data_IF_959212945698
#
_entry.id   IF_959212945698
#
_cell.length_a   1.000
_cell.length_b   1.000
_cell.length_c   1.000
_cell.angle_alpha   90.00
_cell.angle_beta   90.00
_cell.angle_gamma   90.00
#
_symmetry.space_group_name_H-M   'P 1'
#
loop_
_entity.id
_entity.type
_entity.pdbx_description
1 polymer ?
#
# COMPACT_ATOMS: atom_id res chain seq x y z
N UNK A 1 23.44 11.49 -3.19
CA UNK A 1 23.54 10.04 -2.80
C UNK A 1 22.46 9.49 -3.91
N UNK A 2 22.88 8.91 -5.24
CA UNK A 2 21.82 8.36 -5.62
C UNK A 2 20.90 7.24 -5.43
N UNK A 3 19.72 7.26 -5.73
CA UNK A 3 18.29 6.03 -5.31
C UNK A 3 18.68 4.92 -6.11
N UNK A 4 19.70 5.06 -6.94
CA UNK A 4 19.77 4.10 -7.77
C UNK A 4 20.28 3.01 -7.51
N UNK A 5 21.38 3.46 -5.95
CA UNK A 5 21.86 2.26 -5.32
C UNK A 5 20.75 1.60 -5.01
N UNK A 6 20.06 1.80 -4.41
CA UNK A 6 19.30 0.59 -3.59
C UNK A 6 18.58 -0.33 -4.96
N UNK A 7 17.90 0.06 -6.30
CA UNK A 7 17.40 -0.71 -6.81
C UNK A 7 18.71 -1.56 -7.43
N UNK A 8 19.66 -0.91 -7.25
CA UNK A 8 21.08 -1.64 -7.88
C UNK A 8 21.32 -2.81 -7.16
N UNK A 9 20.85 -3.05 -6.01
CA UNK A 9 21.14 -4.06 -4.65
C UNK A 9 19.97 -5.23 -5.49
N UNK A 10 18.72 -4.80 -5.18
CA UNK A 10 18.28 -5.55 -6.04
C UNK A 10 18.42 -6.61 -7.69
N UNK A 11 18.67 -5.67 -8.17
CA UNK A 11 19.03 -5.74 -9.82
C UNK A 11 20.62 -6.15 -9.89
N UNK A 12 21.45 -6.26 -8.70
CA UNK A 12 22.82 -7.70 -8.97
C UNK A 12 22.28 -8.96 -8.70
N UNK A 13 21.02 -9.23 -8.84
CA UNK A 13 20.72 -10.67 -8.72
C UNK A 13 21.12 -11.34 -10.62
N UNK A 14 20.72 -10.66 -11.34
CA UNK A 14 20.61 -10.59 -12.83
C UNK A 14 22.03 -10.49 -13.62
N UNK A 15 22.62 -11.89 -13.25
CA UNK A 15 23.42 -12.79 -14.82
C UNK A 15 22.75 -14.14 -14.41
N UNK A 16 21.22 -14.22 -13.71
CA UNK A 16 20.53 -15.27 -14.70
C UNK A 16 20.67 -15.56 -16.00
N UNK A 17 20.72 -16.34 -16.98
CA UNK A 17 19.54 -16.98 -18.42
C UNK A 17 18.65 -15.81 -18.27
N UNK A 18 18.41 -15.25 -19.74
CA UNK A 18 17.29 -14.74 -19.80
C UNK A 18 16.09 -15.52 -19.74
N UNK A 19 15.01 -14.94 -19.03
CA UNK A 19 13.95 -16.23 -19.09
C UNK A 19 13.72 -16.94 -20.50
N UNK A 20 12.53 -18.28 -20.41
CA UNK A 20 12.45 -18.68 -21.89
C UNK A 20 11.28 -17.85 -22.03
N UNK A 21 11.10 -17.55 -23.80
CA UNK A 21 10.75 -16.76 -23.96
C UNK A 21 8.59 -16.75 -24.17
N UNK A 22 8.79 -18.09 -23.44
CA UNK A 22 7.32 -18.19 -22.80
C UNK A 22 7.04 -17.64 -21.56
N UNK A 23 8.03 -17.76 -20.17
CA UNK A 23 7.93 -16.65 -19.13
C UNK A 23 7.83 -15.42 -19.89
N UNK A 24 8.73 -14.81 -20.76
CA UNK A 24 8.65 -13.11 -21.11
C UNK A 24 6.97 -13.04 -21.85
N UNK A 25 6.56 -13.90 -22.39
CA UNK A 25 5.07 -13.65 -23.12
C UNK A 25 3.99 -13.45 -21.93
N UNK A 26 4.15 -14.09 -21.23
CA UNK A 26 3.44 -14.37 -19.59
C UNK A 26 3.16 -13.10 -18.81
N UNK A 27 4.42 -12.77 -18.45
CA UNK A 27 4.72 -11.35 -18.24
C UNK A 27 4.31 -10.35 -18.72
N UNK A 28 4.55 -10.20 -20.09
CA UNK A 28 4.54 -8.94 -20.87
C UNK A 28 2.83 -9.12 -21.23
N UNK A 29 1.78 -10.03 -21.14
CA UNK A 29 0.52 -10.11 -21.29
C UNK A 29 -0.21 -9.62 -20.10
N UNK A 30 0.39 -10.14 -18.87
CA UNK A 30 0.02 -9.86 -16.98
C UNK A 30 0.45 -8.41 -16.85
N UNK A 31 0.97 -7.43 -17.55
CA UNK A 31 1.62 -6.39 -17.19
C UNK A 31 0.64 -5.46 -18.06
N UNK A 32 0.21 -5.91 -19.12
CA UNK A 32 -0.39 -4.97 -20.26
C UNK A 32 -2.22 -4.99 -19.40
N UNK A 33 -2.51 -6.32 -18.73
CA UNK A 33 -4.05 -6.58 -18.08
C UNK A 33 -3.88 -5.49 -16.85
N UNK A 34 -2.51 -5.31 -16.33
CA UNK A 34 -2.88 -4.27 -15.05
C UNK A 34 -2.53 -3.15 -15.55
N UNK A 35 -1.90 -2.76 -16.65
CA UNK A 35 -1.97 -1.40 -17.17
C UNK A 35 -3.16 -1.28 -17.52
N UNK A 36 -3.94 -1.73 -17.90
CA UNK A 36 -5.53 -1.50 -18.81
C UNK A 36 -6.19 -1.35 -17.55
N UNK A 37 -6.16 -2.58 -16.09
CA UNK A 37 -7.18 -2.01 -15.34
C UNK A 37 -6.98 -0.97 -14.02
N UNK A 38 -5.30 -0.50 -13.95
CA UNK A 38 -5.15 0.75 -13.94
C UNK A 38 -5.70 2.17 -14.46
N UNK A 39 -5.75 2.18 -15.84
CA UNK A 39 -5.85 3.25 -16.73
C UNK A 39 -7.65 3.55 -16.69
N UNK A 40 -8.29 2.10 -16.09
CA UNK A 40 -9.53 2.53 -15.96
C UNK A 40 -9.65 2.77 -14.32
N UNK A 41 -9.14 3.13 -13.41
CA UNK A 41 -9.21 2.77 -11.88
C UNK A 41 -9.89 1.62 -11.65
N UNK A 42 -9.64 0.68 -12.12
CA UNK A 42 -10.26 -0.68 -11.56
C UNK A 42 -9.21 -1.40 -10.53
N UNK A 43 -9.16 -0.65 -9.22
CA UNK A 43 -8.16 -1.14 -8.42
C UNK A 43 -8.87 -2.48 -7.69
N UNK A 44 -10.05 -2.80 -7.49
CA UNK A 44 -10.60 -4.00 -7.26
C UNK A 44 -9.74 -5.18 -8.23
N UNK A 45 -9.87 -5.24 -9.26
CA UNK A 45 -9.37 -6.48 -9.91
C UNK A 45 -7.76 -6.57 -10.16
N UNK A 46 -7.29 -5.52 -10.03
CA UNK A 46 -5.75 -5.32 -9.56
C UNK A 46 -5.54 -6.33 -8.16
N UNK A 47 -6.61 -5.61 -7.21
CA UNK A 47 -6.45 -6.50 -5.98
C UNK A 47 -6.59 -7.97 -5.75
N UNK A 48 -7.55 -8.63 -6.68
CA UNK A 48 -7.78 -9.77 -6.60
C UNK A 48 -7.13 -9.89 -7.59
N UNK A 49 -6.07 -10.10 -8.41
CA UNK A 49 -5.06 -10.81 -8.88
C UNK A 49 -4.20 -10.83 -8.45
N UNK A 50 -3.63 -9.75 -7.62
CA UNK A 50 -2.57 -10.01 -6.75
C UNK A 50 -2.79 -10.92 -5.47
N UNK A 51 -3.97 -10.86 -5.29
CA UNK A 51 -4.25 -12.11 -3.66
C UNK A 51 -4.56 -13.24 -4.41
N UNK A 52 -4.85 -13.87 -6.04
CA UNK A 52 -4.71 -14.66 -6.29
C UNK A 52 -3.44 -15.46 -6.80
N UNK A 53 -2.14 -14.68 -6.81
CA UNK A 53 -0.70 -15.08 -6.96
C UNK A 53 -0.61 -16.15 -6.32
N UNK A 54 -0.25 -17.25 -7.18
CA UNK A 54 0.36 -18.62 -6.67
C UNK A 54 1.68 -19.07 -6.93
N UNK A 55 1.89 -18.66 -8.73
CA UNK A 55 3.27 -18.10 -9.43
C UNK A 55 4.05 -17.63 -8.80
N UNK A 56 5.24 -17.94 -8.09
CA UNK A 56 6.59 -17.16 -8.48
C UNK A 56 6.90 -16.05 -8.97
N UNK A 57 6.89 -16.62 -10.37
CA UNK A 57 7.43 -15.87 -11.58
C UNK A 57 6.19 -14.77 -11.99
N UNK A 58 5.01 -15.16 -11.77
CA UNK A 58 3.94 -14.07 -12.26
C UNK A 58 3.97 -13.02 -10.72
N UNK A 59 4.44 -13.79 -9.35
CA UNK A 59 3.98 -12.69 -8.22
C UNK A 59 5.60 -11.59 -8.02
N UNK A 60 6.29 -12.34 -8.63
CA UNK A 60 8.14 -11.31 -9.06
C UNK A 60 7.64 -10.31 -9.95
N UNK A 61 6.99 -10.83 -10.98
CA UNK A 61 6.63 -10.08 -12.37
C UNK A 61 5.82 -8.66 -11.64
N UNK A 62 4.00 -9.37 -10.79
CA UNK A 62 3.73 -8.16 -10.45
C UNK A 62 4.18 -7.58 -9.59
N UNK A 63 4.72 -7.85 -8.41
CA UNK A 63 6.23 -6.80 -7.51
C UNK A 63 6.40 -5.71 -7.99
N UNK A 64 7.32 -6.40 -9.13
CA UNK A 64 8.19 -5.45 -10.46
C UNK A 64 7.09 -4.15 -10.97
N UNK A 65 6.21 -4.34 -11.72
CA UNK A 65 4.99 -3.80 -12.40
C UNK A 65 4.54 -2.33 -10.73
N UNK A 66 4.07 -3.57 -9.63
CA UNK A 66 3.88 -2.62 -8.44
C UNK A 66 4.27 -1.47 -8.08
N UNK A 67 5.91 -1.97 -7.76
CA UNK A 67 7.42 -1.10 -7.42
C UNK A 67 7.30 -0.04 -8.76
N UNK A 68 7.10 0.07 -9.94
CA UNK A 68 7.42 1.16 -10.84
C UNK A 68 6.03 2.04 -10.47
N UNK A 69 4.79 1.26 -10.37
CA UNK A 69 3.61 2.46 -10.07
C UNK A 69 3.75 2.90 -8.52
N UNK A 70 4.21 2.29 -7.72
CA UNK A 70 4.42 3.14 -6.61
C UNK A 70 5.81 4.31 -6.53
N UNK A 71 6.71 4.02 -6.70
CA UNK A 71 7.68 4.66 -7.61
C UNK A 71 7.23 5.98 -8.29
N UNK A 72 6.53 5.84 -8.97
CA UNK A 72 5.61 7.21 -9.62
C UNK A 72 4.72 7.62 -8.40
N UNK A 73 4.59 7.13 -7.31
CA UNK A 73 3.51 8.15 -6.95
C UNK A 73 1.70 8.06 -6.86
N UNK A 74 2.14 6.09 -7.67
CA UNK A 74 0.00 6.48 -8.17
C UNK A 74 -0.14 5.48 -6.68
N UNK A 75 -1.40 5.88 -6.80
CA UNK A 75 -2.80 5.60 -5.51
C UNK A 75 -1.86 5.24 -4.29
N UNK A 76 -2.42 5.58 -3.51
CA UNK A 76 -2.23 5.02 -2.06
C UNK A 76 -2.90 2.94 -2.11
N UNK A 77 -3.75 3.14 -2.73
CA UNK A 77 -3.99 1.42 -3.27
C UNK A 77 -2.78 0.77 -3.79
N UNK A 78 -2.06 1.17 -4.64
CA UNK A 78 -1.19 0.65 -5.27
C UNK A 78 0.24 0.36 -4.18
N UNK A 79 0.15 1.95 -3.69
CA UNK A 79 1.36 1.75 -2.71
C UNK A 79 1.36 0.18 -1.44
N UNK A 80 -0.19 0.29 -0.95
CA UNK A 80 -0.68 -0.87 -0.26
C UNK A 80 -0.13 -2.11 -0.76
N UNK A 81 -0.49 -2.38 -2.10
CA UNK A 81 -0.47 -3.55 -2.75
C UNK A 81 1.47 -3.79 -2.82
N UNK A 82 1.80 -3.31 -3.18
CA UNK A 82 3.23 -3.21 -3.09
C UNK A 82 3.98 -3.52 -2.22
N UNK A 83 3.75 -2.74 -1.01
CA UNK A 83 3.96 -3.01 0.84
C UNK A 83 3.79 -4.33 0.82
N UNK A 84 2.47 -5.04 0.90
CA UNK A 84 2.07 -6.44 0.94
C UNK A 84 3.00 -7.46 0.75
N UNK A 85 3.11 -6.90 -0.68
CA UNK A 85 3.32 -8.33 -1.73
C UNK A 85 4.82 -8.21 -1.07
N UNK A 86 5.69 -6.71 -0.83
CA UNK A 86 7.19 -7.21 -1.13
C UNK A 86 7.27 -7.65 0.44
N UNK A 87 6.89 -7.07 1.27
CA UNK A 87 6.70 -7.88 2.21
C UNK A 87 6.64 -8.78 2.48
N UNK A 88 5.70 -9.99 1.82
CA UNK A 88 5.53 -11.41 1.93
C UNK A 88 7.15 -11.55 0.87
N UNK A 89 7.61 -11.56 0.12
CA UNK A 89 9.02 -11.75 -0.05
C UNK A 89 10.30 -11.25 0.58
N UNK A 90 10.02 -10.56 1.75
CA UNK A 90 11.19 -10.07 2.45
C UNK A 90 11.26 -11.21 3.64
N UNK A 91 9.68 -11.98 4.12
CA UNK A 91 9.17 -13.02 4.75
C UNK A 91 10.25 -14.40 4.37
N UNK A 92 10.28 -14.43 2.99
CA UNK A 92 10.57 -15.59 2.11
C UNK A 92 12.11 -16.02 2.56
N UNK A 93 12.59 -16.93 2.71
CA UNK A 93 13.85 -17.65 2.97
C UNK A 93 14.99 -16.80 2.12
N UNK A 94 14.86 -16.18 1.25
CA UNK A 94 16.04 -15.42 0.67
C UNK A 94 16.04 -14.23 0.52
N UNK A 95 14.89 -13.52 1.28
CA UNK A 95 13.92 -12.04 1.40
C UNK A 95 14.56 -11.55 2.60
N UNK A 96 15.90 -11.46 3.37
CA UNK A 96 16.73 -10.94 4.32
C UNK A 96 16.86 -9.60 3.71
N UNK A 97 17.64 -9.41 2.25
CA UNK A 97 18.00 -8.19 1.77
C UNK A 97 17.00 -7.10 1.38
N UNK A 98 15.52 -8.04 1.13
CA UNK A 98 14.61 -7.17 0.87
C UNK A 98 14.00 -6.10 1.98
N UNK A 99 14.11 -6.34 3.64
CA UNK A 99 13.64 -6.21 4.54
C UNK A 99 13.86 -4.58 4.84
N UNK A 100 14.56 -3.67 4.35
CA UNK A 100 14.83 -2.52 4.64
C UNK A 100 14.37 -1.84 3.50
N UNK A 101 14.18 -2.48 2.39
CA UNK A 101 13.09 -2.27 1.52
C UNK A 101 11.46 -2.16 1.53
N UNK A 102 11.12 -3.07 2.22
CA UNK A 102 9.75 -3.23 2.77
C UNK A 102 9.86 -2.45 3.42
N UNK A 103 10.34 -2.43 5.01
CA UNK A 103 10.31 -1.44 6.01
C UNK A 103 9.96 0.26 5.57
N UNK A 104 10.49 0.98 4.83
CA UNK A 104 10.83 2.16 3.95
C UNK A 104 9.48 1.84 2.88
N UNK A 105 8.99 0.93 2.39
CA UNK A 105 7.98 0.99 1.69
C UNK A 105 6.55 0.80 2.44
N UNK A 106 6.44 0.14 4.13
CA UNK A 106 5.27 0.23 4.26
C UNK A 106 5.74 1.62 5.39
N UNK A 107 6.50 2.23 5.97
CA UNK A 107 6.50 3.38 6.61
C UNK A 107 5.76 4.45 5.53
N UNK A 108 5.91 4.63 4.02
CA UNK A 108 5.45 5.86 2.88
C UNK A 108 4.03 5.14 2.92
N UNK A 109 3.88 4.04 2.99
CA UNK A 109 2.09 3.62 2.69
C UNK A 109 1.93 3.99 3.79
N UNK A 110 2.09 4.08 5.20
CA UNK A 110 1.60 4.56 7.26
C UNK A 110 1.25 6.23 6.11
N UNK A 111 2.23 6.98 6.10
CA UNK A 111 2.49 8.52 6.08
C UNK A 111 1.30 8.33 4.19
N UNK A 112 1.48 8.23 3.23
CA UNK A 112 0.65 8.45 2.32
C UNK A 112 -0.78 7.88 3.09
N UNK A 113 -1.39 7.13 3.14
CA UNK A 113 -2.85 6.81 3.41
C UNK A 113 -2.94 8.11 4.73
N UNK A 114 -2.17 8.33 5.97
CA UNK A 114 -2.68 8.95 6.76
C UNK A 114 -2.80 10.62 6.65
N UNK A 115 -1.89 10.72 5.44
CA UNK A 115 -2.10 12.16 4.77
C UNK A 115 -3.71 11.58 3.90
N UNK A 116 -3.76 11.02 3.06
CA UNK A 116 -4.40 11.09 2.21
C UNK A 116 -5.95 10.51 2.55
N UNK A 117 -5.82 10.49 3.42
CA UNK A 117 -7.06 9.86 4.35
C UNK A 117 -8.15 11.25 4.73
N UNK A 118 -7.34 12.48 4.76
CA UNK A 118 -8.11 13.81 4.86
C UNK A 118 -9.18 14.25 3.55
N UNK A 119 -8.74 13.41 2.28
CA UNK A 119 -9.82 13.86 1.12
C UNK A 119 -11.57 12.91 1.65
N UNK A 120 -11.37 12.53 2.53
CA UNK A 120 -12.59 11.42 3.50
C UNK A 120 -13.64 12.77 3.82
N UNK A 121 -14.70 12.80 3.52
CA UNK A 121 -15.68 13.91 3.99
C UNK A 121 -15.95 13.25 5.45
N UNK A 122 -16.06 11.59 5.92
CA UNK A 122 -16.25 10.81 7.07
C UNK A 122 -14.72 10.93 7.78
N UNK A 123 -14.93 11.66 8.42
CA UNK A 123 -13.80 11.97 9.70
C UNK A 123 -13.38 10.67 10.11
N UNK A 124 -14.12 9.25 10.38
CA UNK A 124 -14.33 8.40 11.13
C UNK A 124 -12.98 7.50 10.24
N UNK A 125 -13.05 7.41 8.73
CA UNK A 125 -12.36 6.82 8.06
C UNK A 125 -10.79 7.35 8.30
N UNK A 126 -10.23 8.99 8.93
CA UNK A 126 -9.42 9.27 8.86
C UNK A 126 -8.16 8.21 8.82
N UNK A 127 -8.19 7.61 10.18
CA UNK A 127 -6.88 6.71 10.81
C UNK A 127 -7.39 5.41 10.75
N UNK A 128 -8.01 4.63 9.48
CA UNK A 128 -8.39 3.50 9.18
C UNK A 128 -7.50 2.75 9.05
N UNK A 129 -7.05 3.17 7.76
CA UNK A 129 -5.60 2.42 6.90
C UNK A 129 -4.75 2.82 7.51
N UNK A 130 -4.29 3.73 7.87
CA UNK A 130 -3.17 3.75 8.83
C UNK A 130 -3.06 3.14 10.14
N UNK A 131 -3.79 2.99 10.64
CA UNK A 131 -3.97 2.14 12.05
C UNK A 131 -3.92 0.21 11.18
N UNK A 132 -4.46 -0.06 10.16
CA UNK A 132 -4.34 -1.36 9.71
C UNK A 132 -2.81 -1.19 9.02
N UNK A 133 -1.95 -0.51 8.41
CA UNK A 133 -0.89 -0.83 8.17
C UNK A 133 -0.18 -0.87 9.41
N UNK A 134 -0.32 0.21 10.18
CA UNK A 134 0.55 0.17 11.81
C UNK A 134 0.94 -1.52 12.03
N UNK A 135 -0.80 -2.03 12.68
CA UNK A 135 -0.73 -3.36 13.12
C UNK A 135 0.23 -3.98 11.88
N UNK A 136 -0.05 -4.31 10.71
CA UNK A 136 1.16 -5.23 10.21
C UNK A 136 2.32 -5.06 10.13
N UNK A 137 2.70 -3.35 10.15
CA UNK A 137 4.24 -3.74 10.30
C UNK A 137 5.00 -3.99 11.65
N UNK A 138 3.88 -3.59 12.92
CA UNK A 138 3.85 -4.24 14.38
C UNK A 138 4.34 -5.75 14.44
N UNK A 139 3.03 -6.50 13.75
CA UNK A 139 3.07 -7.72 13.50
C UNK A 139 4.57 -8.68 12.83
N UNK A 140 4.83 -7.84 12.40
CA UNK A 140 5.95 -8.65 11.30
C UNK A 140 7.49 -8.03 12.04
N UNK A 141 8.54 -8.58 11.21
CA UNK A 141 9.94 -8.63 11.81
C UNK A 141 10.70 -7.37 11.14
N UNK A 142 9.92 -6.76 10.62
CA UNK A 142 10.75 -5.38 9.79
C UNK A 142 11.28 -4.40 11.16
N UNK A 143 10.69 -4.46 11.55
CA UNK A 143 11.59 -3.85 12.72
C UNK A 143 12.06 -4.15 13.81
N UNK A 144 13.07 -5.15 13.19
CA UNK A 144 13.82 -6.18 14.13
C UNK A 144 15.20 -5.81 13.46
N UNK A 145 15.09 -5.03 11.93
CA UNK A 145 16.50 -4.96 11.83
C UNK A 145 17.16 -3.64 12.43
N UNK A 146 18.41 -3.53 12.31
CA UNK A 146 19.44 -2.69 12.76
C UNK A 146 19.01 -1.24 13.26
N UNK A 147 19.14 -0.41 13.76
CA UNK A 147 18.87 0.73 13.53
C UNK A 147 19.01 2.02 12.64
N UNK A 148 20.58 1.62 12.16
CA UNK A 148 20.87 2.25 11.17
C UNK A 148 19.99 1.56 9.45
N UNK A 149 19.50 0.28 9.59
CA UNK A 149 18.61 0.49 8.55
C UNK A 149 16.83 1.10 8.82
N UNK A 150 17.32 1.22 10.01
CA UNK A 150 15.25 1.58 10.31
C UNK A 150 15.87 3.42 9.69
N UNK A 151 16.23 3.56 10.57
CA UNK A 151 17.03 5.32 10.24
C UNK A 151 17.16 5.32 8.63
N UNK A 152 17.42 4.73 7.75
CA UNK A 152 17.83 5.12 6.45
C UNK A 152 16.06 4.66 5.57
N UNK A 153 15.08 3.62 6.38
CA UNK A 153 14.18 3.40 5.92
C UNK A 153 13.41 4.57 6.17
N UNK A 154 13.38 5.37 6.90
CA UNK A 154 12.32 6.56 7.50
C UNK A 154 12.87 7.62 6.66
N UNK A 155 14.33 7.78 5.93
CA UNK A 155 14.77 8.68 4.85
C UNK A 155 14.38 8.48 4.07
N UNK A 156 14.29 7.40 3.28
CA UNK A 156 13.61 6.97 2.18
C UNK A 156 11.98 7.02 2.12
N UNK A 157 11.27 7.08 3.23
CA UNK A 157 9.72 7.05 3.28
C UNK A 157 9.90 8.75 2.93
N UNK A 158 10.48 9.77 3.55
CA UNK A 158 10.01 10.95 3.47
C UNK A 158 10.55 11.48 2.11
N UNK A 159 11.25 10.98 1.73
CA UNK A 159 11.76 11.55 0.75
C UNK A 159 11.16 11.08 -0.95
N UNK A 160 10.34 9.89 -0.11
CA UNK A 160 9.26 9.25 -1.52
C UNK A 160 8.30 10.12 -1.68
N UNK A 161 7.53 10.37 0.01
CA UNK A 161 6.30 11.21 0.14
C UNK A 161 6.47 12.73 -0.49
N UNK A 162 8.00 13.05 -0.20
CA UNK A 162 8.10 14.50 -1.00
C UNK A 162 8.13 14.53 -2.04
N UNK A 163 8.68 13.51 -2.84
CA UNK A 163 8.52 13.85 -4.01
C UNK A 163 7.54 13.03 -4.73
N UNK A 164 6.37 12.65 -4.71
CA UNK A 164 5.24 11.79 -5.00
C UNK A 164 4.19 12.68 -4.42
N UNK A 165 3.90 13.78 -3.79
CA UNK A 165 2.80 14.34 -3.00
C UNK A 165 2.05 15.13 -4.05
N UNK A 166 2.85 16.20 -4.81
CA UNK A 166 2.24 16.69 -6.23
C UNK A 166 1.49 15.94 -7.32
N UNK A 167 1.32 14.61 -7.70
CA UNK A 167 0.88 14.10 -8.02
C UNK A 167 -0.32 13.11 -7.28
N UNK A 168 0.21 12.47 -6.09
CA UNK A 168 -0.65 12.47 -5.34
C UNK A 168 -1.85 13.40 -4.52
N UNK A 169 -1.78 13.68 -4.28
CA UNK A 169 -2.81 14.87 -4.23
C UNK A 169 -4.04 15.25 -5.03
N UNK A 170 -3.86 15.17 -6.09
CA UNK A 170 -4.34 15.22 -7.49
C UNK A 170 -5.59 13.84 -7.35
N UNK A 171 -5.03 13.13 -7.17
CA UNK A 171 -5.82 11.74 -6.98
C UNK A 171 -7.01 11.73 -6.44
N UNK A 172 -8.08 10.67 -6.82
CA UNK A 172 -8.97 10.28 -5.83
C UNK A 172 -8.90 9.16 -5.53
N UNK A 173 -8.39 8.41 -3.88
CA UNK A 173 -8.39 7.22 -3.68
C UNK A 173 -9.83 7.22 -2.61
N UNK A 174 -10.55 8.11 -2.68
CA UNK A 174 -11.61 8.04 -1.66
C UNK A 174 -12.55 6.69 -1.53
N UNK A 175 -12.23 5.70 -2.51
CA UNK A 175 -13.17 4.48 -2.46
C UNK A 175 -12.49 3.96 -1.18
N UNK A 176 -10.84 3.28 -1.63
CA UNK A 176 -10.22 2.79 -1.24
C UNK A 176 -9.93 3.43 0.51
N UNK A 177 -9.16 4.58 0.93
CA UNK A 177 -9.22 5.18 2.09
C UNK A 177 -10.50 5.74 2.91
N UNK A 178 -11.36 5.12 2.48
CA UNK A 178 -12.84 5.84 3.00
C UNK A 178 -13.97 4.91 3.36
N UNK A 179 -13.73 3.58 2.68
CA UNK A 179 -14.50 2.57 2.69
C UNK A 179 -14.96 1.48 4.02
N UNK A 180 -13.61 2.13 5.17
CA UNK A 180 -14.29 1.86 6.42
C UNK A 180 -14.56 2.77 7.22
N UNK A 181 -15.11 3.55 7.11
CA UNK A 181 -15.87 4.64 7.60
C UNK A 181 -17.10 4.56 8.38
N UNK A 182 -17.47 5.53 9.32
CA UNK A 182 -19.08 5.07 9.61
C UNK A 182 -20.04 5.26 8.75
N UNK A 183 -19.75 6.07 7.69
CA UNK A 183 -21.09 6.95 6.55
C UNK A 183 -21.31 5.48 6.05
N UNK A 184 -20.04 4.65 5.35
CA UNK A 184 -20.06 3.69 4.49
C UNK A 184 -20.34 2.08 5.46
N UNK A 185 -20.15 1.98 6.74
CA UNK A 185 -21.06 0.95 7.57
C UNK A 185 -22.21 1.53 7.81
N UNK A 186 -22.93 2.44 7.80
CA UNK A 186 -24.11 2.86 8.38
C UNK A 186 -24.86 2.57 7.05
N UNK A 187 -24.18 2.97 5.88
CA UNK A 187 -25.21 2.23 4.26
C UNK A 187 -25.36 0.98 4.66
N UNK A 188 -23.89 0.46 4.47
CA UNK A 188 -24.13 -1.23 4.48
C UNK A 188 -25.16 -1.76 5.52
N UNK A 189 -25.55 -1.31 6.50
CA UNK A 189 -26.21 -1.91 7.89
C UNK A 189 -27.61 -1.87 7.16
N UNK A 190 -27.61 -0.74 6.65
CA UNK A 190 -29.28 -0.56 6.03
C UNK A 190 -29.76 -0.93 4.78
N UNK A 191 -28.96 -0.99 4.22
CA UNK A 191 -29.20 -1.41 2.87
C UNK A 191 -28.03 -2.44 1.80
N UNK A 192 -26.63 -2.58 2.29
CA UNK A 192 -26.00 -3.06 1.82
C UNK A 192 -26.08 -4.39 2.01
N UNK A 193 -25.14 -5.26 2.36
CA UNK A 193 -24.81 -6.93 2.57
C UNK A 193 -23.65 -6.96 3.85
N UNK A 194 -24.33 -7.85 5.20
CA UNK A 194 -23.55 -8.41 5.95
C UNK A 194 -23.28 -10.00 5.84
N UNK A 195 -22.01 -10.11 6.08
CA UNK A 195 -21.33 -11.59 5.58
C UNK A 195 -21.03 -11.71 7.25
N UNK A 196 -21.30 -13.03 7.64
CA UNK A 196 -20.13 -13.74 8.70
C UNK A 196 -18.94 -14.48 8.11
N UNK A 197 -18.30 -13.82 9.01
CA UNK A 197 -16.34 -14.03 8.44
C UNK A 197 -15.75 -15.23 10.00
N UNK A 198 -14.79 -16.05 9.22
CA UNK A 198 -14.10 -16.57 10.21
C UNK A 198 -13.77 -15.86 11.54
N UNK A 199 -13.41 -16.14 12.56
CA UNK A 199 -12.74 -15.19 13.33
C UNK A 199 -11.08 -15.47 13.33
N UNK A 200 -9.85 -14.18 13.11
CA UNK A 200 -8.88 -14.81 12.82
C UNK A 200 -8.20 -15.51 13.23
N UNK A 201 -7.36 -16.20 13.24
CA UNK A 201 -6.19 -17.13 14.14
C UNK A 201 -6.13 -16.13 15.55
N UNK A 202 -6.40 -16.59 16.81
CA UNK A 202 -6.34 -16.67 18.27
C UNK A 202 -7.43 -15.19 18.32
N UNK A 203 -8.61 -15.06 17.67
CA UNK A 203 -9.87 -14.06 17.85
C UNK A 203 -10.62 -15.00 18.40
N UNK A 204 -11.17 -14.56 19.14
CA UNK A 204 -12.81 -14.91 19.99
C UNK A 204 -13.74 -13.68 19.78
N UNK A 205 -15.03 -14.95 18.92
CA UNK A 205 -16.15 -14.32 19.06
C UNK A 205 -16.64 -14.61 17.30
N UNK A 206 -17.86 -13.44 16.63
CA UNK A 206 -18.07 -13.44 15.63
C UNK A 206 -17.25 -12.42 14.90
N UNK A 207 -16.73 -12.47 13.43
CA UNK A 207 -16.25 -11.03 12.88
C UNK A 207 -17.63 -10.97 11.87
N UNK A 208 -18.04 -10.17 11.46
CA UNK A 208 -19.45 -9.39 10.77
C UNK A 208 -18.42 -8.32 9.51
N UNK A 209 -18.08 -8.56 8.75
CA UNK A 209 -17.95 -8.00 7.32
C UNK A 209 -19.35 -7.29 6.68
N UNK A 210 -19.36 -5.79 6.74
CA UNK A 210 -20.55 -5.09 6.39
C UNK A 210 -19.94 -4.43 4.89
N UNK A 211 -20.72 -4.26 4.41
CA UNK A 211 -20.23 -3.94 2.81
C UNK A 211 -21.47 -2.81 2.25
N UNK A 212 -21.28 -2.26 2.03
CA UNK A 212 -22.46 -0.86 1.56
C UNK A 212 -22.78 -0.80 0.19
N UNK A 213 -23.94 -0.90 -0.18
CA UNK A 213 -24.91 -1.26 -1.54
C UNK A 213 -24.22 -0.84 -2.59
N UNK A 214 -23.92 -1.39 -4.08
CA UNK A 214 -23.06 -1.26 -5.08
C UNK A 214 -22.91 0.71 -5.35
N UNK A 215 -23.91 0.89 -5.21
CA UNK A 215 -23.77 2.21 -5.64
C UNK A 215 -23.90 3.69 -4.43
N UNK A 216 -22.92 3.12 -3.17
CA UNK A 216 -22.60 3.95 -2.15
C UNK A 216 -21.42 5.05 -2.85
N UNK A 217 -21.84 5.92 -2.54
CA UNK A 217 -20.54 7.03 -2.84
C UNK A 217 -19.93 7.18 -1.76
N UNK A 218 -18.31 7.02 -1.64
CA UNK A 218 -17.80 7.94 -1.11
C UNK A 218 -17.58 9.26 -1.06
N UNK A 219 -18.16 10.20 0.13
CA UNK A 219 -17.98 11.57 -0.96
C UNK A 219 -16.23 11.89 -0.23
N UNK A 220 -16.17 12.28 -1.58
CA UNK A 220 -14.90 13.35 -1.10
C UNK A 220 -14.78 14.85 -0.95
N UNK A 221 -13.51 15.82 -0.01
CA UNK A 221 -13.79 16.49 0.50
C UNK A 221 -13.12 17.54 -0.99
N UNK A 222 -13.65 18.72 -1.36
CA UNK A 222 -12.94 19.71 -2.44
C UNK A 222 -11.26 19.88 -1.90
N UNK A 223 -10.81 19.86 -2.86
CA UNK A 223 -9.28 20.33 -2.62
C UNK A 223 -8.87 20.97 -1.64
N UNK A 224 -9.93 22.33 -1.94
CA UNK A 224 -9.24 23.72 -0.93
C UNK A 224 -9.02 23.22 0.77
N UNK A 225 -10.67 21.77 1.09
CA UNK A 225 -10.82 21.93 1.93
C UNK A 225 -9.66 20.48 2.92
N UNK A 226 -9.44 19.95 2.01
CA UNK A 226 -8.67 18.86 2.85
C UNK A 226 -7.08 19.02 2.56
N UNK A 227 -6.63 20.01 1.89
CA UNK A 227 -4.95 19.89 1.62
C UNK A 227 -4.51 20.74 3.15
N UNK A 228 -5.27 21.98 3.08
CA UNK A 228 -4.21 22.55 5.00
C UNK A 228 -4.63 21.32 5.86
N UNK A 229 -5.10 20.74 5.90
CA UNK A 229 -5.18 19.04 7.27
C UNK A 229 -4.10 18.60 6.48
N UNK A 230 -3.84 18.06 4.78
CA UNK A 230 -2.71 16.87 4.92
C UNK A 230 -1.31 17.95 4.80
N UNK A 231 -1.51 18.98 4.41
CA UNK A 231 0.14 19.75 4.81
C UNK A 231 0.54 19.57 6.34
N UNK A 232 -0.60 19.85 7.33
CA UNK A 232 -0.22 19.93 8.59
C UNK A 232 0.27 18.76 9.38
N UNK A 233 -0.36 17.65 8.10
CA UNK A 233 -0.06 16.21 8.61
C UNK A 233 1.60 15.50 8.29
N UNK A 234 1.36 16.77 7.23
CA UNK A 234 2.69 16.25 6.95
C UNK A 234 4.49 17.15 7.62
N UNK A 235 3.81 17.87 7.93
CA UNK A 235 4.92 18.91 8.75
C UNK A 235 5.42 17.91 10.18
N UNK A 236 4.48 17.03 10.36
CA UNK A 236 4.72 16.46 12.11
C UNK A 236 5.22 14.82 11.29
N UNK A 237 5.26 14.19 9.82
CA UNK A 237 5.51 13.51 9.67
C UNK A 237 7.21 12.79 10.11
N UNK A 238 8.34 13.54 10.03
CA UNK A 238 9.41 12.78 10.36
C UNK A 238 9.66 12.60 11.87
N UNK A 239 8.78 13.36 12.52
CA UNK A 239 8.71 12.66 14.20
C UNK A 239 7.90 11.34 14.38
N UNK A 240 6.57 11.37 13.21
CA UNK A 240 5.99 10.10 13.56
C UNK A 240 6.59 8.88 12.80
N UNK A 241 7.07 8.97 12.10
CA UNK A 241 7.98 8.29 11.05
C UNK A 241 9.09 7.52 12.40
N UNK A 242 9.89 8.25 12.86
CA UNK A 242 10.35 7.75 13.44
C UNK A 242 9.94 7.04 14.89
N UNK A 243 8.93 7.65 15.38
CA UNK A 243 8.40 6.81 16.58
C UNK A 243 8.23 5.04 15.90
N UNK A 244 7.18 5.41 14.98
CA UNK A 244 6.89 4.47 14.24
C UNK A 244 8.04 3.13 13.76
N UNK A 245 8.98 3.64 13.16
CA UNK A 245 10.63 2.91 13.25
C UNK A 245 10.98 2.32 14.53
N UNK A 246 10.28 2.77 15.97
CA UNK A 246 11.13 2.46 16.98
C UNK A 246 12.24 2.79 17.29
N UNK A 247 12.86 4.51 16.68
CA UNK A 247 13.72 5.19 17.42
C UNK A 247 13.87 6.74 17.99
#
# INVERSE_FOLDING_TARGET
>A
MSLALIAAAALSQAQAAPPPPEVEAVRAQQMEQLDAWLAQDDYRAIGDEVQALSDPVEAAATLDWLGRQFQQGESAFISWQYSELLSAFAQGPKGEGLKGTALAAMLYTIAASSIEARQCADKTAWSDRARTFTRHLMQGDLLDQPQEMRELAVRIALAMEQRTWDRRKQMNDAEFLCMNGMAAMSAGISGGSMREEAPAEGQVGRQIRVSPPEDFVYERRENADWWPDAEALRAQLPQALVVLAGL
#
